data_IF_938370011377
#
_entry.id   IF_938370011377
#
_cell.length_a   1.000
_cell.length_b   1.000
_cell.length_c   1.000
_cell.angle_alpha   90.00
_cell.angle_beta   90.00
_cell.angle_gamma   90.00
#
_symmetry.space_group_name_H-M   'P 1'
#
loop_
_entity.id
_entity.type
_entity.pdbx_description
1 polymer ?
#
# COMPACT_ATOMS: atom_id res chain seq x y z
N UNK A 1 15.19 17.63 -15.05
CA UNK A 1 14.72 17.07 -14.05
C UNK A 1 15.39 15.88 -13.62
N UNK A 2 15.92 15.64 -12.82
CA UNK A 2 16.49 14.22 -11.97
C UNK A 2 15.36 13.94 -11.13
N UNK A 3 14.33 13.12 -11.86
CA UNK A 3 13.69 12.05 -11.32
C UNK A 3 14.53 10.34 -11.01
N UNK A 4 15.87 9.95 -10.64
CA UNK A 4 16.28 9.18 -10.20
C UNK A 4 15.95 9.00 -8.60
N UNK A 5 15.53 7.92 -8.32
CA UNK A 5 15.53 7.87 -6.54
C UNK A 5 16.79 8.72 -6.25
N UNK A 6 17.01 9.77 -5.58
CA UNK A 6 18.18 10.05 -4.80
C UNK A 6 18.47 8.85 -3.82
N UNK A 7 19.58 7.68 -4.09
CA UNK A 7 20.05 7.14 -3.02
C UNK A 7 20.85 8.65 -2.36
N UNK A 8 19.98 9.60 -1.02
CA UNK A 8 20.62 10.62 -0.36
C UNK A 8 21.61 9.59 0.42
N UNK A 9 22.95 10.39 -0.04
CA UNK A 9 24.33 9.82 0.19
C UNK A 9 24.24 10.50 1.69
N UNK A 10 23.64 9.81 2.68
CA UNK A 10 24.18 9.81 4.25
C UNK A 10 25.25 9.36 4.30
N UNK A 11 26.27 9.47 3.58
CA UNK A 11 27.85 9.94 3.96
C UNK A 11 27.98 10.25 5.95
N UNK A 12 27.59 9.34 6.84
CA UNK A 12 28.09 9.35 8.10
C UNK A 12 29.82 9.50 8.13
N UNK A 13 30.43 9.92 7.39
CA UNK A 13 31.80 10.72 7.23
C UNK A 13 31.74 11.36 8.62
N UNK A 14 32.22 10.86 10.18
CA UNK A 14 32.06 11.66 10.81
C UNK A 14 33.40 12.72 10.74
N UNK A 15 33.18 13.48 10.55
CA UNK A 15 33.82 14.83 10.57
C UNK A 15 33.27 15.84 11.23
N UNK A 16 33.99 16.76 12.07
CA UNK A 16 33.44 17.97 12.55
C UNK A 16 33.06 19.09 11.86
N UNK A 17 31.46 19.69 12.45
CA UNK A 17 31.10 20.97 11.93
C UNK A 17 32.45 21.90 12.17
N UNK A 18 32.88 22.96 11.21
CA UNK A 18 33.10 23.84 10.76
C UNK A 18 32.96 24.46 10.13
N UNK A 19 32.23 26.06 10.43
CA UNK A 19 31.81 27.24 9.70
C UNK A 19 32.70 27.63 7.84
N UNK A 20 31.49 27.36 7.40
CA UNK A 20 32.06 28.75 6.28
C UNK A 20 30.84 28.85 5.26
N UNK A 21 31.22 30.57 5.24
CA UNK A 21 29.79 30.90 4.12
C UNK A 21 29.74 30.97 2.76
N UNK A 22 28.88 31.47 2.11
CA UNK A 22 28.24 32.61 0.88
C UNK A 22 29.62 31.68 -0.47
N UNK A 23 28.24 31.67 -1.36
CA UNK A 23 28.35 32.67 -2.83
C UNK A 23 27.20 32.26 -3.29
N UNK A 24 26.86 33.32 -4.37
CA UNK A 24 25.45 33.60 -4.94
C UNK A 24 26.22 33.34 -6.81
N UNK A 25 24.94 33.12 -7.37
CA UNK A 25 24.83 33.58 -8.48
C UNK A 25 24.87 32.97 -10.12
N UNK A 26 23.83 33.12 -11.33
CA UNK A 26 23.69 33.19 -12.31
C UNK A 26 22.69 32.59 -12.99
N UNK A 27 21.47 33.60 -13.84
CA UNK A 27 20.55 33.49 -14.54
C UNK A 27 21.04 32.93 -15.36
N UNK A 28 20.64 31.95 -16.50
CA UNK A 28 20.79 31.90 -18.13
C UNK A 28 19.16 31.43 -19.02
N UNK A 29 18.99 31.90 -19.84
CA UNK A 29 17.87 31.73 -20.39
C UNK A 29 17.91 30.70 -21.34
N UNK A 30 16.59 30.04 -21.46
CA UNK A 30 15.60 28.98 -22.11
C UNK A 30 15.01 29.38 -23.58
N UNK A 31 15.61 29.36 -24.67
CA UNK A 31 15.03 29.34 -25.72
C UNK A 31 14.10 28.21 -25.75
N UNK A 32 13.01 28.88 -26.43
CA UNK A 32 12.17 28.08 -26.86
C UNK A 32 12.25 27.78 -28.30
N UNK A 33 12.06 26.09 -28.28
CA UNK A 33 11.86 25.48 -29.53
C UNK A 33 10.04 24.55 -29.63
N UNK A 34 9.61 25.28 -30.50
CA UNK A 34 8.35 24.35 -30.86
C UNK A 34 8.85 23.33 -31.63
N UNK A 35 8.19 21.85 -31.53
CA UNK A 35 8.35 21.02 -32.16
C UNK A 35 6.50 20.70 -32.22
N UNK A 36 6.34 20.24 -33.28
CA UNK A 36 4.86 19.99 -33.97
C UNK A 36 4.49 18.86 -33.54
N UNK A 37 2.74 19.36 -33.06
CA UNK A 37 1.78 18.55 -32.89
C UNK A 37 1.24 17.74 -33.72
N UNK A 38 1.59 16.46 -33.93
CA UNK A 38 0.94 15.78 -35.02
C UNK A 38 0.37 14.37 -34.52
N UNK A 39 -1.13 15.05 -34.51
CA UNK A 39 -2.32 14.22 -33.90
C UNK A 39 -2.40 13.05 -34.18
N UNK A 40 -1.88 11.93 -33.10
CA UNK A 40 -2.19 10.48 -33.33
C UNK A 40 -3.66 10.38 -31.86
N UNK A 41 -4.93 10.79 -32.76
CA UNK A 41 -6.03 10.24 -32.51
C UNK A 41 -6.05 8.56 -32.41
N UNK A 42 -5.28 7.79 -31.74
CA UNK A 42 -5.72 6.90 -30.82
C UNK A 42 -5.94 6.31 -29.40
N UNK A 43 -7.11 5.54 -29.55
CA UNK A 43 -7.56 4.95 -27.80
C UNK A 43 -6.60 4.14 -27.82
N UNK A 44 -5.74 4.47 -27.37
CA UNK A 44 -4.82 3.74 -25.91
C UNK A 44 -5.14 3.34 -24.71
N UNK A 45 -5.78 2.16 -25.02
CA UNK A 45 -6.65 1.61 -23.22
C UNK A 45 -5.24 0.78 -23.60
N UNK A 46 -4.68 1.56 -21.83
CA UNK A 46 -3.25 0.73 -21.47
C UNK A 46 -3.33 -0.46 -21.20
N UNK A 47 -2.63 -1.54 -22.49
CA UNK A 47 -2.16 -2.66 -22.28
C UNK A 47 -1.46 -2.40 -21.35
N UNK A 48 -1.08 -3.13 -19.94
CA UNK A 48 -0.38 -3.54 -18.88
C UNK A 48 0.90 -4.23 -19.66
N UNK A 49 1.40 -3.46 -19.50
CA UNK A 49 2.93 -3.62 -20.06
C UNK A 49 3.48 -5.03 -19.64
N UNK A 50 3.87 -5.72 -20.77
CA UNK A 50 4.42 -7.12 -20.32
C UNK A 50 5.75 -7.13 -19.31
N UNK A 51 5.59 -7.68 -18.41
CA UNK A 51 6.56 -7.53 -17.44
C UNK A 51 7.78 -8.55 -17.85
N UNK A 52 8.06 -8.02 -18.51
CA UNK A 52 9.67 -8.25 -19.32
C UNK A 52 10.73 -7.99 -18.45
N UNK A 53 11.37 -8.42 -17.71
CA UNK A 53 12.00 -7.78 -16.75
C UNK A 53 13.63 -7.21 -17.43
N UNK A 54 13.62 -6.61 -18.19
CA UNK A 54 14.52 -6.08 -19.44
C UNK A 54 14.83 -4.80 -18.99
N UNK A 55 15.94 -4.24 -19.05
CA UNK A 55 16.28 -2.74 -19.08
C UNK A 55 15.13 -2.51 -20.07
N UNK A 56 14.47 -1.01 -19.89
CA UNK A 56 13.75 -0.02 -20.50
C UNK A 56 13.69 1.08 -20.75
N UNK A 57 12.87 1.45 -21.67
CA UNK A 57 12.23 3.04 -21.61
C UNK A 57 11.04 3.13 -20.58
N UNK A 58 10.82 4.21 -19.37
CA UNK A 58 9.71 4.24 -18.70
C UNK A 58 9.19 5.06 -19.34
N UNK A 59 8.24 5.82 -19.41
CA UNK A 59 7.20 7.14 -19.51
C UNK A 59 6.56 7.20 -18.14
N UNK A 60 7.84 8.73 -17.75
CA UNK A 60 7.14 9.51 -16.68
C UNK A 60 6.40 10.39 -17.23
N UNK A 61 5.33 10.72 -16.12
CA UNK A 61 4.10 11.94 -16.27
C UNK A 61 4.36 12.95 -15.49
N UNK A 62 4.12 13.94 -15.80
CA UNK A 62 4.50 15.22 -14.57
C UNK A 62 3.46 15.92 -14.99
N UNK A 63 2.70 15.91 -13.27
CA UNK A 63 1.35 16.70 -12.93
C UNK A 63 1.59 18.36 -12.94
N UNK A 64 1.13 19.06 -13.45
CA UNK A 64 0.53 20.27 -13.29
C UNK A 64 0.43 21.08 -12.01
N UNK A 65 -0.03 20.72 -10.84
CA UNK A 65 0.33 20.42 -9.77
C UNK A 65 0.68 19.12 -8.94
N UNK A 66 2.01 19.57 -8.26
CA UNK A 66 2.42 18.58 -7.12
C UNK A 66 1.49 18.32 -5.88
N UNK A 67 0.26 18.59 -5.98
CA UNK A 67 -0.40 18.50 -4.51
C UNK A 67 -0.91 17.43 -4.45
N UNK A 68 -1.50 16.47 -4.78
CA UNK A 68 -2.10 15.04 -4.26
C UNK A 68 -1.04 14.05 -4.39
N UNK A 69 -0.32 14.02 -5.42
CA UNK A 69 0.26 12.25 -5.59
C UNK A 69 2.18 12.67 -5.68
N UNK A 70 2.62 13.75 -5.36
CA UNK A 70 4.40 13.75 -6.19
C UNK A 70 4.90 14.71 -7.01
N UNK A 71 6.47 14.29 -7.30
CA UNK A 71 6.31 15.29 -8.38
C UNK A 71 6.71 14.73 -9.88
N UNK A 72 6.30 13.09 -10.26
CA UNK A 72 5.92 12.50 -11.14
C UNK A 72 5.41 11.29 -11.04
N UNK A 73 4.85 11.02 -12.27
CA UNK A 73 4.33 9.63 -12.25
C UNK A 73 4.82 8.61 -12.75
N UNK A 74 5.02 7.17 -13.04
CA UNK A 74 5.44 6.07 -13.86
C UNK A 74 4.53 5.50 -14.65
N UNK A 75 4.35 5.86 -15.47
CA UNK A 75 3.37 5.50 -16.70
C UNK A 75 1.90 6.53 -16.84
N UNK A 76 1.58 7.48 -15.61
CA UNK A 76 0.62 8.20 -15.42
C UNK A 76 -0.27 6.83 -14.31
N UNK A 77 -0.18 6.72 -13.85
CA UNK A 77 -0.64 5.65 -12.94
C UNK A 77 -0.98 6.32 -11.43
N UNK A 78 -0.37 7.25 -11.39
CA UNK A 78 -1.20 8.45 -10.34
C UNK A 78 -1.48 9.67 -10.35
N UNK A 79 -1.82 10.10 -11.68
CA UNK A 79 -2.56 11.39 -11.76
C UNK A 79 -3.17 11.13 -13.31
N UNK A 80 -4.62 12.04 -12.79
CA UNK A 80 -5.81 12.21 -13.63
C UNK A 80 -5.25 12.49 -14.94
N UNK A 81 -6.24 12.11 -16.16
CA UNK A 81 -5.74 13.34 -17.62
C UNK A 81 -5.19 14.21 -17.39
N UNK A 82 -6.90 15.31 -16.52
CA UNK A 82 -6.72 16.71 -16.54
C UNK A 82 -5.20 17.46 -15.83
N UNK A 83 -4.35 16.61 -15.23
CA UNK A 83 -3.29 16.63 -13.92
C UNK A 83 -2.26 16.75 -14.68
N UNK A 84 -2.50 16.38 -15.82
CA UNK A 84 -0.92 15.99 -17.30
C UNK A 84 -0.60 17.16 -17.38
N UNK A 85 0.88 18.13 -16.90
CA UNK A 85 1.26 19.23 -17.70
C UNK A 85 2.10 18.73 -18.78
N UNK A 86 2.89 16.96 -18.51
CA UNK A 86 3.36 16.67 -20.34
C UNK A 86 4.07 15.34 -19.63
N UNK A 87 4.71 14.82 -20.01
CA UNK A 87 5.27 13.76 -20.10
C UNK A 87 7.37 13.41 -20.85
N UNK A 88 7.78 12.83 -19.95
CA UNK A 88 8.79 12.30 -20.55
C UNK A 88 9.46 11.02 -20.29
N UNK A 89 9.96 10.25 -21.54
CA UNK A 89 10.53 9.32 -21.50
C UNK A 89 12.19 8.77 -20.95
N UNK A 90 12.47 7.90 -19.82
CA UNK A 90 13.36 7.94 -19.72
C UNK A 90 13.98 6.13 -19.69
N UNK A 91 15.29 6.18 -19.79
CA UNK A 91 15.74 5.20 -19.23
C UNK A 91 15.47 4.62 -18.38
N UNK A 92 15.11 3.22 -17.91
CA UNK A 92 15.03 2.30 -16.50
C UNK A 92 15.92 1.41 -16.31
N UNK A 93 16.13 0.71 -15.63
CA UNK A 93 17.04 -0.83 -15.44
C UNK A 93 16.02 -1.16 -14.11
N UNK A 94 16.08 -2.37 -13.67
CA UNK A 94 15.93 -2.90 -12.25
C UNK A 94 17.36 -2.95 -11.08
N UNK A 95 17.03 -3.23 -9.84
CA UNK A 95 17.99 -3.55 -9.03
C UNK A 95 19.16 -4.24 -9.08
N UNK A 96 18.50 -5.52 -9.43
CA UNK A 96 19.45 -6.42 -9.46
C UNK A 96 20.86 -6.39 -10.67
N UNK A 97 20.96 -5.14 -11.48
CA UNK A 97 22.16 -4.97 -12.47
C UNK A 97 22.61 -3.84 -11.35
N UNK A 98 23.13 -3.98 -10.82
CA UNK A 98 23.59 -3.30 -9.63
C UNK A 98 25.11 -2.96 -10.09
N UNK A 99 25.79 -3.23 -11.34
CA UNK A 99 27.01 -2.92 -11.85
C UNK A 99 26.57 -1.33 -12.71
N UNK A 100 25.23 -1.56 -13.05
CA UNK A 100 24.73 -0.08 -13.64
C UNK A 100 24.44 1.36 -13.51
N UNK A 101 24.10 1.11 -11.71
CA UNK A 101 23.54 1.93 -11.25
C UNK A 101 24.37 2.56 -9.88
N UNK A 102 25.28 1.22 -9.08
CA UNK A 102 25.88 2.12 -7.76
C UNK A 102 27.40 2.65 -8.25
N UNK A 103 27.51 3.09 -7.06
CA UNK A 103 28.97 3.40 -7.54
C UNK A 103 30.06 2.43 -7.69
N UNK A 104 30.92 2.28 -8.31
CA UNK A 104 32.10 1.34 -8.53
C UNK A 104 32.97 0.41 -7.42
N UNK A 105 32.99 1.35 -6.61
CA UNK A 105 33.41 0.78 -4.77
C UNK A 105 32.30 0.43 -3.90
N UNK A 106 31.21 0.22 -4.06
CA UNK A 106 29.97 -0.42 -3.24
C UNK A 106 29.80 -1.87 -3.87
N UNK A 107 30.06 -2.31 -3.39
CA UNK A 107 29.40 -4.12 -3.66
C UNK A 107 28.30 -4.59 -3.22
N UNK A 108 27.14 -5.20 -3.89
CA UNK A 108 26.21 -5.71 -3.66
C UNK A 108 26.00 -5.73 -1.53
N UNK A 109 27.29 -6.15 -1.26
CA UNK A 109 26.79 -7.43 0.47
C UNK A 109 26.86 -5.63 1.33
N UNK A 110 27.45 -4.68 1.13
CA UNK A 110 27.49 -3.55 1.31
C UNK A 110 25.88 -2.58 1.68
N UNK A 111 25.02 -3.57 0.83
CA UNK A 111 24.29 -3.35 1.50
C UNK A 111 23.07 -3.25 2.63
N UNK A 112 22.93 -2.35 3.10
CA UNK A 112 22.39 -2.43 5.02
C UNK A 112 21.27 -2.09 4.61
N UNK A 113 20.47 -1.23 4.16
CA UNK A 113 18.93 -0.97 3.86
C UNK A 113 18.42 -0.16 2.12
N UNK A 114 17.24 -0.39 1.75
CA UNK A 114 16.95 -0.31 1.26
C UNK A 114 15.49 0.06 1.45
N UNK A 115 15.35 1.63 1.09
CA UNK A 115 14.14 2.64 1.35
C UNK A 115 13.45 2.72 0.24
N UNK A 116 12.40 2.39 -0.05
CA UNK A 116 11.59 2.50 -1.14
C UNK A 116 10.71 3.09 -1.30
N UNK A 117 10.12 4.36 -1.44
CA UNK A 117 9.64 5.74 -1.56
C UNK A 117 8.98 6.05 -2.92
N UNK A 118 8.48 5.78 -4.09
CA UNK A 118 8.45 5.42 -4.87
C UNK A 118 7.15 6.18 -5.81
N UNK A 119 7.35 7.38 -6.57
CA UNK A 119 6.34 8.34 -7.91
C UNK A 119 5.56 6.82 -8.50
N UNK A 120 6.37 5.67 -8.38
CA UNK A 120 5.77 4.89 -8.96
C UNK A 120 5.30 3.49 -8.20
N UNK A 121 5.11 2.21 -8.28
CA UNK A 121 4.97 1.15 -7.57
C UNK A 121 6.03 0.00 -7.25
N UNK A 122 5.83 -0.31 -5.74
CA UNK A 122 7.22 -0.55 -5.44
C UNK A 122 7.18 -2.44 -6.04
N UNK A 123 5.91 -3.22 -6.32
CA UNK A 123 5.87 -4.10 -6.41
C UNK A 123 7.14 -4.62 -7.55
N UNK A 124 7.15 -3.82 -8.41
CA UNK A 124 8.20 -4.18 -9.74
C UNK A 124 9.36 -3.71 -8.99
N UNK A 125 9.85 -2.70 -8.38
CA UNK A 125 10.98 -2.87 -7.88
C UNK A 125 11.93 -3.58 -7.14
N UNK A 126 10.57 -4.12 -6.07
CA UNK A 126 11.08 -5.63 -5.44
C UNK A 126 11.66 -6.87 -6.03
N UNK A 127 10.67 -6.79 -7.32
CA UNK A 127 10.66 -8.07 -8.55
C UNK A 127 11.64 -7.70 -8.91
N UNK A 128 12.35 -6.43 -9.15
CA UNK A 128 13.64 -6.39 -10.22
C UNK A 128 14.54 -6.22 -9.43
N UNK A 129 14.52 -6.32 -8.06
CA UNK A 129 15.70 -6.58 -6.84
C UNK A 129 15.99 -8.09 -6.07
N UNK A 130 14.94 -8.56 -7.04
CA UNK A 130 14.63 -10.35 -6.42
C UNK A 130 16.15 -10.54 -5.85
N UNK A 131 16.94 -11.04 -6.89
CA UNK A 131 18.49 -11.11 -6.21
C UNK A 131 19.00 -10.93 -5.79
N UNK A 132 19.08 -9.48 -5.70
CA UNK A 132 19.75 -8.55 -4.76
C UNK A 132 19.35 -8.91 -3.11
N UNK A 133 17.65 -8.84 -3.31
CA UNK A 133 17.52 -9.10 -1.82
C UNK A 133 17.65 -9.90 -1.19
N UNK A 134 17.74 -11.19 -1.85
CA UNK A 134 17.57 -12.41 -1.97
C UNK A 134 19.24 -13.20 -1.09
N UNK A 135 20.09 -12.32 -1.73
CA UNK A 135 21.34 -12.93 -1.47
C UNK A 135 21.96 -11.70 -0.32
N UNK A 136 21.83 -10.57 -0.65
CA UNK A 136 22.45 -9.28 0.42
C UNK A 136 21.35 -8.39 1.22
N UNK A 137 20.39 -8.60 0.58
CA UNK A 137 19.41 -7.90 1.55
C UNK A 137 18.80 -8.42 3.09
N UNK A 138 19.76 -7.46 3.88
CA UNK A 138 18.96 -7.38 5.46
C UNK A 138 17.87 -6.70 5.54
N UNK A 139 17.81 -5.62 5.08
CA UNK A 139 16.40 -4.78 5.04
C UNK A 139 15.61 -3.87 4.62
N UNK A 140 14.38 -3.91 4.19
CA UNK A 140 13.83 -3.14 3.65
C UNK A 140 12.73 -2.60 4.23
N UNK A 141 12.61 -0.79 4.01
CA UNK A 141 11.90 0.08 3.78
C UNK A 141 10.89 0.70 3.26
N UNK A 142 9.64 0.24 3.15
CA UNK A 142 8.60 0.74 1.68
C UNK A 142 7.46 1.19 2.49
N UNK A 143 6.88 2.76 1.68
CA UNK A 143 5.76 2.68 1.47
C UNK A 143 4.61 1.37 0.78
N UNK A 144 3.67 1.39 1.62
CA UNK A 144 2.41 0.33 1.21
C UNK A 144 1.38 1.04 1.08
N UNK A 145 1.42 1.27 -0.63
CA UNK A 145 0.74 1.98 -1.05
C UNK A 145 -0.12 2.02 -2.43
N UNK A 146 -1.53 0.92 -2.16
CA UNK A 146 -2.50 0.21 -2.35
C UNK A 146 -3.34 0.75 -3.20
N UNK A 147 -3.53 2.11 -2.71
CA UNK A 147 -4.91 3.20 -2.86
C UNK A 147 -4.58 3.76 -3.76
N UNK A 148 -3.31 3.65 -4.66
CA UNK A 148 -2.91 4.32 -5.96
C UNK A 148 -4.07 3.73 -7.44
N UNK A 149 -3.78 1.81 -7.39
CA UNK A 149 -4.44 1.10 -7.71
C UNK A 149 -5.94 0.74 -7.51
N UNK A 150 -6.16 0.84 -6.26
CA UNK A 150 -7.30 0.83 -5.90
C UNK A 150 -8.60 2.01 -6.43
N UNK A 151 -7.93 3.13 -6.67
CA UNK A 151 -9.31 4.32 -7.47
C UNK A 151 -9.32 3.93 -9.05
N UNK A 152 -7.59 3.94 -9.99
CA UNK A 152 -7.54 3.75 -11.05
C UNK A 152 -7.99 2.78 -12.07
N UNK A 153 -8.04 1.99 -12.05
CA UNK A 153 -8.47 0.67 -12.56
C UNK A 153 -9.30 -0.51 -11.41
N UNK A 154 -10.40 -0.68 -11.61
CA UNK A 154 -11.30 -1.85 -10.82
C UNK A 154 -11.36 -3.02 -11.72
N UNK A 155 -10.82 -2.94 -13.58
CA UNK A 155 -11.37 -3.88 -13.98
C UNK A 155 -9.82 -4.85 -13.98
N UNK A 156 -8.69 -4.13 -14.01
CA UNK A 156 -7.41 -5.07 -13.81
C UNK A 156 -6.89 -5.28 -12.41
N UNK A 157 -7.26 -6.25 -11.47
CA UNK A 157 -6.82 -6.53 -10.10
C UNK A 157 -5.13 -6.74 -10.46
N UNK A 158 -4.72 -7.20 -11.38
CA UNK A 158 -3.04 -7.76 -11.02
C UNK A 158 -2.39 -7.00 -10.50
N UNK A 159 -2.06 -5.46 -10.44
CA UNK A 159 -1.33 -4.53 -9.66
C UNK A 159 -1.49 -4.80 -8.47
N UNK A 160 -2.84 -4.64 -8.04
CA UNK A 160 -3.46 -4.79 -6.55
C UNK A 160 -2.93 -5.81 -5.78
N UNK A 161 -2.70 -7.25 -6.83
CA UNK A 161 -2.10 -8.33 -6.24
C UNK A 161 -0.63 -8.35 -5.61
N UNK A 162 0.12 -7.60 -6.80
CA UNK A 162 1.42 -7.62 -6.80
C UNK A 162 2.52 -7.64 -5.70
N UNK A 163 1.84 -6.18 -5.00
CA UNK A 163 2.25 -5.81 -3.70
C UNK A 163 1.83 -6.53 -2.45
N UNK A 164 1.40 -7.29 -2.17
CA UNK A 164 0.89 -8.75 -1.00
C UNK A 164 1.68 -9.82 -1.76
N UNK A 165 1.69 -10.32 -3.00
CA UNK A 165 2.71 -11.38 -3.42
C UNK A 165 3.66 -10.79 -3.05
N UNK A 166 4.70 -9.77 -3.66
CA UNK A 166 6.24 -9.48 -3.30
C UNK A 166 6.24 -9.25 -1.69
N UNK A 167 5.42 -9.15 -0.57
CA UNK A 167 5.50 -9.04 0.83
C UNK A 167 5.54 -10.54 1.19
N UNK A 168 4.63 -11.63 0.62
CA UNK A 168 4.64 -12.43 0.67
C UNK A 168 5.62 -13.28 0.92
N UNK A 169 6.30 -12.96 -0.61
CA UNK A 169 7.36 -13.50 -0.65
C UNK A 169 8.84 -13.05 -0.21
N UNK A 170 8.90 -12.02 0.23
CA UNK A 170 9.91 -11.61 1.63
C UNK A 170 9.83 -12.40 2.38
N UNK A 171 8.40 -12.34 3.09
CA UNK A 171 8.54 -13.23 4.27
C UNK A 171 8.41 -14.72 4.21
N UNK A 172 8.01 -15.33 3.24
CA UNK A 172 9.03 -16.62 2.96
C UNK A 172 10.61 -17.00 2.58
N UNK A 173 10.96 -15.71 2.01
CA UNK A 173 12.92 -15.56 2.17
C UNK A 173 12.95 -15.21 3.54
N UNK A 174 12.36 -15.44 4.60
CA UNK A 174 12.79 -15.28 6.25
C UNK A 174 12.87 -14.20 6.57
N UNK A 175 12.22 -12.96 5.81
CA UNK A 175 11.60 -11.67 6.67
C UNK A 175 10.94 -11.74 7.35
N UNK A 176 11.02 -11.10 8.94
CA UNK A 176 9.56 -10.61 9.55
C UNK A 176 9.53 -9.22 8.85
N UNK A 177 8.62 -8.65 9.10
CA UNK A 177 7.81 -7.40 8.62
C UNK A 177 6.80 -6.94 10.00
N UNK A 178 7.12 -5.51 10.43
CA UNK A 178 6.77 -4.79 11.02
C UNK A 178 6.02 -3.70 10.36
N UNK A 179 4.57 -3.77 10.91
CA UNK A 179 3.65 -2.25 10.27
C UNK A 179 4.37 -1.08 11.23
N UNK A 180 4.18 -0.03 10.37
CA UNK A 180 4.50 1.15 11.16
C UNK A 180 3.88 2.77 10.88
N UNK A 181 2.77 1.91 12.07
CA UNK A 181 1.15 2.85 11.59
C UNK A 181 1.60 4.05 11.26
N UNK A 182 1.13 5.16 10.36
CA UNK A 182 1.60 6.42 10.29
C UNK A 182 0.91 7.58 11.54
N UNK A 183 -0.09 7.05 12.27
CA UNK A 183 -0.51 8.07 13.19
C UNK A 183 0.31 7.47 14.59
N UNK A 184 0.78 6.64 14.91
CA UNK A 184 1.76 6.13 16.27
C UNK A 184 3.20 6.75 15.93
N UNK A 185 3.35 7.18 14.75
CA UNK A 185 4.92 8.42 14.64
C UNK A 185 5.02 9.45 13.94
N UNK A 186 3.72 9.77 13.71
CA UNK A 186 3.83 11.28 13.01
C UNK A 186 2.23 11.84 13.70
N UNK A 187 1.79 11.21 14.31
CA UNK A 187 0.41 12.52 14.70
C UNK A 187 1.11 12.01 16.89
N UNK A 188 0.49 13.13 17.45
CA UNK A 188 0.08 14.52 17.13
C UNK A 188 1.20 15.27 16.36
N UNK A 189 0.89 16.34 15.56
CA UNK A 189 2.18 16.96 15.13
C UNK A 189 2.17 18.25 16.03
N UNK A 190 3.48 19.27 15.94
CA UNK A 190 4.64 18.28 15.41
C UNK A 190 5.10 17.19 15.81
N UNK A 191 5.72 16.00 15.38
CA UNK A 191 6.23 14.98 15.25
C UNK A 191 7.03 15.01 16.23
N UNK A 192 6.60 13.72 17.52
CA UNK A 192 7.55 14.00 18.78
C UNK A 192 9.44 13.76 18.27
N UNK A 193 10.19 14.62 19.16
CA UNK A 193 11.25 14.15 18.77
C UNK A 193 12.07 13.00 19.35
N UNK A 194 12.61 12.30 17.70
CA UNK A 194 12.86 10.58 18.31
C UNK A 194 14.34 10.74 19.28
N UNK A 195 14.42 10.29 19.87
CA UNK A 195 15.39 9.73 20.26
C UNK A 195 16.22 8.42 19.97
N UNK A 196 17.00 8.74 18.98
CA UNK A 196 17.95 7.43 18.17
C UNK A 196 18.31 6.50 20.15
N UNK A 197 18.38 6.68 21.01
CA UNK A 197 18.96 6.16 21.90
C UNK A 197 17.52 5.12 22.67
N UNK A 198 16.00 6.14 22.43
CA UNK A 198 15.32 5.20 23.14
C UNK A 198 14.91 3.92 21.84
N UNK A 199 14.05 2.60 22.61
CA UNK A 199 14.01 1.28 21.59
C UNK A 199 12.59 1.80 21.06
N UNK A 200 12.46 1.32 19.88
CA UNK A 200 11.70 1.15 19.07
C UNK A 200 10.28 0.57 19.84
N UNK A 201 9.42 1.33 19.85
CA UNK A 201 7.90 0.61 20.83
C UNK A 201 7.72 -0.82 19.76
N UNK A 202 7.02 -1.43 20.46
CA UNK A 202 6.24 -2.71 19.89
C UNK A 202 5.55 -2.67 18.81
N UNK A 203 6.04 -3.29 17.85
CA UNK A 203 5.38 -3.21 16.70
C UNK A 203 4.35 -4.43 16.30
N UNK A 204 3.43 -3.95 15.21
CA UNK A 204 2.75 -5.22 14.82
C UNK A 204 3.64 -5.94 13.61
N UNK A 205 3.02 -7.18 13.68
CA UNK A 205 3.62 -8.23 12.84
C UNK A 205 2.45 -8.34 11.49
N UNK A 206 3.13 -8.02 9.69
CA UNK A 206 2.31 -8.17 9.04
C UNK A 206 3.01 -9.74 8.42
N UNK A 207 1.70 -10.61 8.89
CA UNK A 207 2.25 -12.11 8.79
C UNK A 207 2.31 -12.49 7.36
N UNK A 208 2.38 -13.65 7.20
CA UNK A 208 2.41 -14.54 5.64
C UNK A 208 0.81 -14.69 5.77
N UNK A 209 0.15 -14.96 6.96
CA UNK A 209 -1.33 -15.21 6.94
C UNK A 209 -2.12 -13.91 6.48
N UNK A 210 -1.91 -12.96 7.41
CA UNK A 210 -2.86 -11.44 6.89
C UNK A 210 -2.49 -11.71 4.65
N UNK A 211 -1.35 -11.55 4.56
CA UNK A 211 -1.11 -11.24 3.28
C UNK A 211 -1.83 -11.89 2.22
N UNK A 212 -2.20 -13.38 3.20
CA UNK A 212 -2.68 -14.52 1.72
C UNK A 212 -4.23 -14.39 2.12
N UNK A 213 -4.57 -13.58 3.31
CA UNK A 213 -6.13 -13.45 3.34
C UNK A 213 -6.42 -11.71 2.21
N UNK A 214 -5.04 -10.73 1.99
CA UNK A 214 -4.96 -9.79 1.34
C UNK A 214 -5.19 -10.45 -0.44
N UNK A 215 -4.69 -11.48 -0.39
CA UNK A 215 -4.49 -12.17 -2.10
C UNK A 215 -5.86 -12.64 -2.28
N UNK A 216 -6.93 -13.43 -0.74
CA UNK A 216 -8.11 -13.89 -1.06
C UNK A 216 -8.81 -12.98 -1.39
N UNK A 217 -8.84 -12.07 -0.69
CA UNK A 217 -9.90 -10.26 -0.81
C UNK A 217 -9.60 -10.09 -2.19
N UNK A 218 -8.62 -9.74 -3.41
CA UNK A 218 -8.56 -9.37 -4.37
C UNK A 218 -8.99 -10.76 -5.10
N UNK A 219 -8.80 -11.97 -4.74
CA UNK A 219 -9.26 -13.14 -5.79
C UNK A 219 -11.01 -13.13 -5.49
N UNK A 220 -11.62 -12.75 -4.72
CA UNK A 220 -13.08 -12.49 -4.58
C UNK A 220 -13.40 -11.09 -5.58
N UNK A 221 -12.37 -10.34 -5.59
CA UNK A 221 -12.75 -8.84 -6.17
C UNK A 221 -13.33 -9.47 -7.47
N UNK A 222 -12.22 -10.19 -8.15
CA UNK A 222 -11.88 -10.64 -9.74
C UNK A 222 -13.39 -11.74 -9.34
N UNK A 223 -13.74 -12.38 -8.66
CA UNK A 223 -14.95 -13.05 -9.12
C UNK A 223 -16.23 -12.30 -9.30
N UNK A 224 -16.41 -11.37 -8.09
CA UNK A 224 -17.47 -9.91 -8.26
C UNK A 224 -17.34 -9.25 -9.06
N UNK A 225 -16.09 -8.50 -9.85
CA UNK A 225 -15.99 -8.06 -11.25
C UNK A 225 -16.76 -8.50 -11.80
N UNK A 226 -16.51 -9.79 -12.52
CA UNK A 226 -16.54 -10.88 -13.26
C UNK A 226 -17.91 -11.17 -13.49
N UNK A 227 -18.84 -11.18 -12.60
CA UNK A 227 -20.42 -11.33 -12.53
C UNK A 227 -21.17 -10.51 -13.00
N UNK A 228 -22.77 -10.85 -13.37
CA UNK A 228 -23.57 -9.93 -13.85
C UNK A 228 -23.01 -7.97 -13.32
N UNK A 229 -22.86 -7.23 -13.79
CA UNK A 229 -23.66 -6.26 -12.57
C UNK A 229 -24.31 -5.77 -11.24
N UNK A 230 -25.36 -6.78 -11.50
CA UNK A 230 -26.54 -7.02 -10.73
C UNK A 230 -26.29 -8.09 -9.82
N UNK A 231 -25.15 -8.52 -9.45
CA UNK A 231 -25.14 -9.65 -8.74
C UNK A 231 -23.54 -9.05 -7.69
N UNK A 232 -23.92 -8.65 -7.12
CA UNK A 232 -23.56 -8.19 -5.92
C UNK A 232 -23.58 -9.59 -4.80
N UNK A 233 -21.96 -10.04 -3.42
CA UNK A 233 -22.17 -11.05 -3.08
C UNK A 233 -22.72 -11.21 -1.54
N UNK A 234 -23.00 -9.77 -1.76
CA UNK A 234 -23.84 -9.10 -0.02
C UNK A 234 -25.14 -9.47 -0.38
N UNK A 235 -25.63 -10.55 0.30
CA UNK A 235 -27.38 -10.80 0.43
C UNK A 235 -28.03 -9.94 0.13
N UNK A 236 -29.19 -10.54 -0.92
CA UNK A 236 -30.30 -9.19 -1.40
C UNK A 236 -30.68 -8.34 -0.49
N UNK A 237 -31.24 -9.00 0.76
CA UNK A 237 -32.08 -8.74 2.05
C UNK A 237 -31.15 -7.47 2.56
N UNK A 238 -29.69 -7.19 2.18
CA UNK A 238 -28.82 -5.69 3.02
C UNK A 238 -29.34 -4.80 1.95
N UNK A 239 -28.98 -4.69 0.47
CA UNK A 239 -29.64 -3.50 -0.06
C UNK A 239 -30.68 -3.49 -0.47
N UNK A 240 -31.29 -3.84 -0.20
CA UNK A 240 -33.04 -4.12 -0.16
C UNK A 240 -33.46 -3.14 1.16
N UNK A 241 -33.11 -2.87 2.16
CA UNK A 241 -33.20 -2.81 3.52
C UNK A 241 -32.54 -1.33 3.72
N UNK A 242 -31.05 -1.59 3.42
CA UNK A 242 -29.96 -0.60 4.07
C UNK A 242 -29.65 0.11 2.50
N UNK A 243 -29.64 1.23 1.90
CA UNK A 243 -29.47 1.54 0.45
C UNK A 243 -27.54 1.77 0.59
N UNK A 244 -27.00 1.99 2.06
CA UNK A 244 -25.39 1.84 1.65
C UNK A 244 -24.87 0.31 1.12
N UNK A 245 -25.11 -0.25 0.61
CA UNK A 245 -25.13 -2.07 0.11
C UNK A 245 -25.18 -1.85 -0.96
N UNK A 246 -25.52 -0.75 -1.74
CA UNK A 246 -26.13 -1.42 -2.94
C UNK A 246 -24.61 -1.16 -4.07
N UNK A 247 -23.72 -0.20 -3.69
CA UNK A 247 -22.45 -0.30 -4.29
C UNK A 247 -21.06 -0.75 -3.83
N UNK A 248 -21.74 -2.51 -3.94
CA UNK A 248 -20.84 -3.16 -3.30
C UNK A 248 -19.33 -3.26 -4.30
N UNK A 249 -19.29 -3.02 -5.46
CA UNK A 249 -18.43 -3.20 -6.55
C UNK A 249 -17.13 -1.95 -6.27
N UNK A 250 -17.92 -0.85 -5.71
CA UNK A 250 -16.54 0.33 -5.53
C UNK A 250 -15.92 0.66 -4.36
N UNK A 251 -16.93 -0.09 -3.41
CA UNK A 251 -16.56 0.02 -2.36
C UNK A 251 -15.82 -0.94 -1.62
N UNK A 252 -14.36 -0.20 -1.29
CA UNK A 252 -13.15 -1.68 -0.93
C UNK A 252 -13.57 -2.34 0.63
N UNK A 253 -14.13 -1.41 0.99
CA UNK A 253 -14.32 -2.28 2.52
C UNK A 253 -15.00 -3.54 2.28
N UNK A 254 -16.23 -3.70 1.44
CA UNK A 254 -16.21 -5.09 1.25
C UNK A 254 -15.33 -6.11 0.71
N UNK A 255 -14.58 -5.73 0.12
CA UNK A 255 -13.66 -6.41 -0.68
C UNK A 255 -12.18 -6.84 0.31
N UNK A 256 -11.96 -6.11 0.99
CA UNK A 256 -11.03 -6.35 2.06
C UNK A 256 -11.12 -7.04 3.07
N UNK A 257 -10.29 -8.55 3.21
CA UNK A 257 -10.40 -9.66 4.12
C UNK A 257 -10.41 -8.72 5.68
N UNK A 258 -11.15 -8.57 6.86
CA UNK A 258 -10.62 -8.40 8.25
C UNK A 258 -9.34 -8.63 8.50
N UNK A 259 -8.98 -9.82 8.69
CA UNK A 259 -7.38 -10.53 8.73
C UNK A 259 -6.31 -10.45 7.88
N UNK A 260 -6.80 -9.64 6.78
CA UNK A 260 -5.80 -9.25 5.70
C UNK A 260 -4.93 -7.99 6.27
N UNK A 261 -3.58 -7.83 6.12
CA UNK A 261 -2.96 -6.29 6.33
C UNK A 261 -3.71 -5.32 6.04
N UNK A 262 -4.35 -5.48 4.72
CA UNK A 262 -4.88 -4.10 4.16
C UNK A 262 -6.11 -3.34 4.83
N UNK A 263 -6.76 -4.10 5.97
CA UNK A 263 -7.58 -4.06 7.00
C UNK A 263 -7.06 -3.13 7.89
N UNK A 264 -5.55 -3.19 8.17
CA UNK A 264 -5.31 -2.21 9.54
C UNK A 264 -4.56 -0.83 8.90
N UNK A 265 -4.82 -0.16 7.64
CA UNK A 265 -4.73 1.06 7.20
C UNK A 265 -5.41 1.46 6.48
N UNK A 266 -6.12 3.17 5.99
CA UNK A 266 -6.72 3.76 5.44
C UNK A 266 -6.84 3.94 4.19
N UNK A 267 -5.50 4.38 4.00
CA UNK A 267 -4.98 4.46 2.59
C UNK A 267 -3.51 3.84 1.97
N UNK A 268 -2.53 4.75 2.60
CA UNK A 268 -0.71 3.78 2.59
C UNK A 268 -0.63 3.54 3.56
N UNK A 269 0.71 3.19 4.27
CA UNK A 269 1.47 2.60 5.17
C UNK A 269 2.71 3.06 4.99
N UNK A 270 3.42 2.33 6.04
CA UNK A 270 4.63 1.83 5.92
C UNK A 270 5.12 0.95 6.59
N UNK A 271 5.92 -0.11 5.80
CA UNK A 271 6.19 -2.03 6.31
C UNK A 271 8.09 -1.81 6.34
N UNK A 272 8.55 -1.93 7.54
CA UNK A 272 9.69 -2.45 8.05
C UNK A 272 10.10 -4.20 7.42
N UNK A 273 10.32 -4.45 7.01
CA UNK A 273 11.17 -5.86 6.42
C UNK A 273 12.18 -6.05 7.23
N UNK A 274 13.11 -6.79 7.85
CA UNK A 274 14.28 -7.50 8.27
C UNK A 274 13.98 -8.92 8.76
N UNK A 275 15.40 -9.10 7.56
CA UNK A 275 16.02 -10.65 8.04
C UNK A 275 15.77 -11.02 8.93
N UNK A 276 14.84 -12.18 9.21
CA UNK A 276 14.97 -12.71 11.04
C UNK A 276 15.81 -13.26 11.70
N UNK A 277 17.52 -13.19 11.01
CA UNK A 277 18.26 -14.15 11.18
C UNK A 277 19.98 -12.39 11.73
N UNK A 278 19.19 -11.40 11.26
CA UNK A 278 19.38 -9.78 10.88
C UNK A 278 19.98 -9.72 12.37
N UNK A 279 20.90 -9.04 12.87
CA UNK A 279 21.21 -8.09 14.36
C UNK A 279 20.01 -7.24 13.91
N UNK A 280 19.69 -6.24 13.19
CA UNK A 280 18.46 -5.40 13.08
C UNK A 280 17.21 -6.10 13.87
N UNK A 281 16.65 -7.41 12.91
CA UNK A 281 15.45 -7.63 13.51
C UNK A 281 15.78 -8.00 14.68
N UNK A 282 16.52 -9.03 15.38
CA UNK A 282 17.13 -8.96 16.76
C UNK A 282 17.12 -7.93 17.51
N UNK A 283 17.44 -6.87 17.59
CA UNK A 283 17.94 -5.84 18.71
C UNK A 283 16.42 -4.95 18.56
N UNK A 284 16.16 -4.21 17.48
CA UNK A 284 15.35 -3.63 17.31
C UNK A 284 13.92 -3.99 16.84
N UNK A 285 13.59 -5.03 16.00
CA UNK A 285 12.22 -5.43 15.64
C UNK A 285 11.43 -6.29 16.68
N UNK A 286 10.69 -5.16 17.53
CA UNK A 286 9.95 -5.95 18.59
C UNK A 286 8.93 -6.26 18.24
N UNK A 287 8.07 -7.23 17.80
CA UNK A 287 6.64 -7.54 17.15
C UNK A 287 5.66 -8.39 18.12
N UNK A 288 4.54 -7.18 18.55
CA UNK A 288 3.61 -8.41 19.03
C UNK A 288 1.99 -8.03 18.27
N UNK A 289 1.25 -9.13 18.11
CA UNK A 289 0.23 -8.94 17.36
C UNK A 289 0.33 -9.00 15.58
N UNK A 290 -0.89 -9.08 15.11
CA UNK A 290 -0.93 -8.88 13.80
C UNK A 290 -1.58 -7.45 13.28
N UNK A 291 -1.04 -6.98 12.24
CA UNK A 291 -1.16 -5.72 11.44
C UNK A 291 -2.59 -6.37 10.44
N UNK A 292 -2.94 -6.06 11.69
CA UNK A 292 -4.92 -6.35 11.04
C UNK A 292 -5.71 -6.11 11.96
N UNK A 293 -7.20 -6.15 11.38
CA UNK A 293 -8.94 -5.74 11.73
C UNK A 293 -8.72 -6.72 12.92
N UNK A 294 -9.26 -7.71 12.48
CA UNK A 294 -9.21 -9.00 13.19
C UNK A 294 -8.29 -10.05 13.41
N UNK A 295 -7.99 -10.47 14.78
CA UNK A 295 -6.81 -11.27 14.90
C UNK A 295 -7.11 -12.56 13.79
N UNK A 296 -5.88 -13.64 13.59
CA UNK A 296 -6.19 -14.70 13.13
C UNK A 296 -7.06 -15.68 13.20
N UNK A 297 -7.38 -15.96 14.76
CA UNK A 297 -8.06 -16.59 15.62
C UNK A 297 -9.36 -16.66 15.64
N UNK A 298 -10.13 -15.35 15.25
CA UNK A 298 -11.35 -14.42 15.49
C UNK A 298 -12.28 -15.38 14.58
N UNK A 299 -13.61 -15.74 14.81
CA UNK A 299 -14.83 -16.49 14.26
C UNK A 299 -14.80 -15.08 13.31
N UNK A 300 -14.69 -15.78 11.89
CA UNK A 300 -15.32 -14.51 10.97
C UNK A 300 -16.96 -14.42 10.95
N UNK A 301 -17.90 -15.41 11.76
CA UNK A 301 -19.32 -15.41 11.90
C UNK A 301 -19.31 -13.91 12.67
N UNK A 302 -18.30 -13.84 13.74
CA UNK A 302 -18.66 -12.60 14.68
C UNK A 302 -18.34 -11.07 13.52
N UNK A 303 -19.10 -10.12 12.94
CA UNK A 303 -19.41 -9.36 12.24
C UNK A 303 -18.19 -7.99 12.68
N UNK A 304 -17.91 -7.68 13.72
CA UNK A 304 -16.87 -6.57 14.39
C UNK A 304 -16.04 -7.42 14.99
N UNK A 305 -15.11 -7.08 15.31
CA UNK A 305 -13.03 -7.03 15.83
C UNK A 305 -13.71 -7.03 17.65
N UNK A 306 -12.87 -8.15 17.68
CA UNK A 306 -12.98 -8.37 18.76
C UNK A 306 -11.72 -8.15 19.74
N UNK A 307 -10.86 -8.31 19.34
CA UNK A 307 -9.22 -7.76 19.48
C UNK A 307 -9.16 -5.88 19.24
N UNK A 308 -9.67 -5.64 18.52
CA UNK A 308 -9.81 -4.74 18.51
C UNK A 308 -11.24 -3.71 18.38
N UNK A 309 -11.68 -3.79 19.83
CA UNK A 309 -13.30 -2.90 19.86
C UNK A 309 -13.60 -1.59 19.47
N UNK A 310 -14.34 -1.30 18.74
CA UNK A 310 -14.18 0.52 18.69
C UNK A 310 -13.80 0.89 17.51
N UNK A 311 -13.03 -0.11 16.93
CA UNK A 311 -12.13 0.17 15.20
C UNK A 311 -12.58 -0.42 14.09
N UNK A 312 -12.81 0.44 12.95
CA UNK A 312 -12.80 0.20 11.87
C UNK A 312 -12.43 -0.17 11.07
N UNK A 313 -12.50 -0.98 9.95
CA UNK A 313 -11.49 -1.24 8.86
C UNK A 313 -10.58 0.39 8.27
N UNK A 314 -9.44 0.20 7.99
CA UNK A 314 -8.30 1.01 8.40
C UNK A 314 -7.87 1.30 9.77
N UNK A 315 -7.94 1.11 10.72
CA UNK A 315 -7.79 1.16 12.11
C UNK A 315 -8.42 2.54 12.55
N UNK A 316 -9.68 3.10 11.69
CA UNK A 316 -10.54 4.77 12.00
C UNK A 316 -11.29 4.02 13.34
N UNK A 317 -11.32 5.12 13.93
CA UNK A 317 -12.18 5.11 15.05
C UNK A 317 -13.57 5.03 14.58
N UNK A 318 -14.24 4.13 15.12
CA UNK A 318 -15.58 3.84 14.96
C UNK A 318 -16.81 5.14 15.16
N UNK A 319 -16.38 5.74 15.91
CA UNK A 319 -16.82 6.87 16.74
C UNK A 319 -16.68 8.27 15.09
N UNK A 320 -15.99 8.41 14.27
CA UNK A 320 -15.62 8.74 13.09
C UNK A 320 -16.29 8.08 12.32
N UNK A 321 -16.64 6.90 11.95
CA UNK A 321 -17.46 6.49 10.97
C UNK A 321 -19.44 6.96 11.18
N UNK A 322 -19.58 7.59 10.00
CA UNK A 322 -20.79 7.97 9.75
C UNK A 322 -22.25 6.69 9.90
N UNK A 323 -22.84 6.89 10.91
CA UNK A 323 -24.06 6.01 11.68
C UNK A 323 -24.70 5.00 10.26
N UNK A 324 -25.06 5.04 9.88
CA UNK A 324 -25.22 4.43 8.22
C UNK A 324 -24.17 3.63 7.66
N UNK A 325 -23.28 3.53 8.32
CA UNK A 325 -21.65 3.38 7.50
C UNK A 325 -20.84 2.42 8.56
N UNK A 326 -21.71 1.97 10.07
CA UNK A 326 -21.20 1.64 10.81
C UNK A 326 -20.68 0.07 10.63
N UNK A 327 -22.22 -0.68 10.38
CA UNK A 327 -21.62 -2.06 9.74
C UNK A 327 -20.94 -2.79 8.63
N UNK A 328 -20.87 -1.51 7.53
CA UNK A 328 -19.92 -1.75 6.24
C UNK A 328 -18.54 -1.19 6.58
N UNK A 329 -18.46 -0.61 8.35
CA UNK A 329 -17.22 -0.87 8.60
C UNK A 329 -16.59 -1.57 9.65
N UNK A 330 -17.17 -2.66 9.48
CA UNK A 330 -17.03 -3.56 11.20
C UNK A 330 -17.27 -2.99 11.82
N UNK A 331 -17.80 -2.53 12.28
CA UNK A 331 -18.06 -1.69 13.62
C UNK A 331 -19.69 -1.60 14.34
N UNK A 332 -19.51 -1.84 15.71
CA UNK A 332 -20.96 -2.01 16.42
C UNK A 332 -21.62 -0.85 16.07
N UNK A 333 -22.98 -0.39 16.54
CA UNK A 333 -23.64 0.10 16.80
C UNK A 333 -23.50 1.47 17.98
N UNK A 334 -23.16 2.22 18.64
CA UNK A 334 -22.97 2.83 19.64
C UNK A 334 -23.75 3.08 20.06
N UNK A 335 -24.58 3.01 21.64
CA UNK A 335 -25.60 3.71 22.54
C UNK A 335 -26.16 4.72 21.91
N UNK A 336 -27.36 4.95 21.92
CA UNK A 336 -28.20 6.01 21.19
C UNK A 336 -27.96 6.24 19.56
N UNK A 337 -27.36 5.71 18.82
CA UNK A 337 -27.59 5.01 17.43
C UNK A 337 -29.03 5.02 16.53
N UNK A 338 -29.21 5.47 15.77
CA UNK A 338 -30.60 5.78 15.14
C UNK A 338 -30.85 4.47 15.08
N UNK A 339 -32.16 4.47 15.10
CA UNK A 339 -32.61 3.23 15.29
C UNK A 339 -32.20 2.19 14.06
N UNK A 340 -32.13 2.38 12.87
CA UNK A 340 -31.78 1.89 11.54
C UNK A 340 -30.56 1.52 11.88
N UNK A 341 -29.60 1.31 12.95
CA UNK A 341 -28.30 0.99 12.82
C UNK A 341 -28.56 -0.30 13.62
N UNK A 342 -29.45 -0.45 14.46
CA UNK A 342 -29.72 -1.51 14.97
C UNK A 342 -30.04 -2.53 14.79
N UNK A 343 -31.10 -2.32 13.63
CA UNK A 343 -31.88 -3.45 12.68
C UNK A 343 -30.71 -3.79 11.84
N UNK A 344 -29.94 -2.64 11.06
CA UNK A 344 -28.60 -3.67 10.48
C UNK A 344 -27.91 -4.30 11.34
N UNK A 345 -26.95 -3.64 12.03
CA UNK A 345 -26.68 -4.71 13.04
C UNK A 345 -26.85 -5.84 13.28
N UNK A 346 -28.36 -6.36 13.76
CA UNK A 346 -28.96 -7.88 14.00
C UNK A 346 -28.91 -8.05 12.91
N UNK A 347 -29.46 -7.66 11.52
CA UNK A 347 -30.16 -8.43 10.34
C UNK A 347 -28.17 -8.72 9.34
N UNK A 348 -27.68 -7.92 9.89
CA UNK A 348 -25.73 -8.50 9.37
C UNK A 348 -25.20 -9.76 10.48
N UNK A 349 -25.37 -9.50 11.67
CA UNK A 349 -24.90 -10.59 12.75
C UNK A 349 -25.69 -12.00 12.41
N UNK A 350 -27.26 -11.50 12.01
CA UNK A 350 -27.69 -13.10 11.63
C UNK A 350 -27.32 -13.52 10.45
N UNK A 351 -27.10 -13.09 9.13
CA UNK A 351 -26.52 -12.70 8.07
C UNK A 351 -25.30 -14.04 8.32
N UNK A 352 -24.13 -13.39 8.99
CA UNK A 352 -22.59 -13.54 9.01
C UNK A 352 -22.87 -15.17 9.89
N UNK A 353 -23.40 -15.52 10.75
CA UNK A 353 -23.74 -16.68 11.51
C UNK A 353 -24.19 -17.67 10.76
N UNK A 354 -25.53 -17.45 9.61
CA UNK A 354 -25.44 -17.95 8.74
C UNK A 354 -24.34 -18.30 7.24
N UNK A 355 -23.04 -18.04 7.49
CA UNK A 355 -21.99 -17.80 6.54
C UNK A 355 -22.28 -17.27 5.72
N UNK A 356 -23.40 -16.47 5.51
CA UNK A 356 -23.50 -15.57 3.84
C UNK A 356 -23.23 -13.73 3.65
N UNK A 357 -22.42 -13.68 4.62
CA UNK A 357 -21.75 -12.78 4.48
C UNK A 357 -19.95 -13.10 4.17
N UNK A 358 -19.63 -11.72 3.64
CA UNK A 358 -18.11 -11.70 2.96
C UNK A 358 -17.43 -12.21 3.79
N UNK A 359 -16.18 -13.28 3.28
CA UNK A 359 -15.48 -14.25 3.92
C UNK A 359 -15.97 -15.15 5.45
N UNK A 360 -17.23 -14.93 5.71
CA UNK A 360 -17.78 -15.77 6.52
C UNK A 360 -18.28 -17.79 6.26
N UNK A 361 -18.20 -17.82 4.88
CA UNK A 361 -18.46 -19.40 4.48
C UNK A 361 -16.88 -19.82 5.12
N UNK A 362 -16.82 -19.81 6.24
CA UNK A 362 -15.12 -21.07 6.27
C UNK A 362 -14.91 -21.65 4.50
N UNK A 363 -13.82 -21.66 4.43
CA UNK A 363 -13.39 -22.40 3.23
C UNK A 363 -13.69 -23.97 3.47
N UNK A 364 -15.01 -24.41 2.62
CA UNK A 364 -15.02 -25.16 2.87
C UNK A 364 -13.60 -26.15 2.25
N UNK A 365 -12.83 -26.98 3.28
CA UNK A 365 -11.24 -27.34 2.64
C UNK A 365 -11.43 -27.88 1.25
N UNK A 366 -10.73 -27.48 0.76
CA UNK A 366 -10.30 -28.00 -0.72
C UNK A 366 -9.33 -28.21 -1.00
#
# INVERSE_FOLDING_TARGET
VHAAGVAERVHVVGKALGDEADAAGGGGQQQQQQEEEEEAGGDGAGGAGGAGGGAGRLRLVVPRDGAYWGLASVNGVNVMPKEVLGSVTVPATTLDRWEEWAPPDVLPQDLLLLKLDIEGWEAPVLRGGSRLLSQHGENVLLEYSPGIFERLNHSDLAPQAALPASLLSLARAGFSMAHLPLFAFAAPWPPRPIDPAEPLPVLEEVTAAALGHDLEAIEFRKAMASSSPDTCPVPPELPQRFPVWHSCRHEWTYTTHPQGFRSAFGFNTNVWAARRGSQAARQHMRLAGVAALFDEAQDMRVWTSQSRPGTAMGLINCSQVGSGHLQLFRCPCPPGAPAGCAEEQQMVAKLAAEGKMPFTAGVKGS
#
